data_IF_094215574455
#
_entry.id   IF_094215574455
#
_cell.length_a   1.000
_cell.length_b   1.000
_cell.length_c   1.000
_cell.angle_alpha   90.00
_cell.angle_beta   90.00
_cell.angle_gamma   90.00
#
_symmetry.space_group_name_H-M   'P 1'
#
loop_
_entity.id
_entity.type
_entity.pdbx_description
1 polymer ?
#
# COMPACT_ATOMS: atom_id res chain seq x y z
N UNK A 1 -21.12 -7.18 -14.36
CA UNK A 1 -19.96 -7.30 -15.47
C UNK A 1 -19.13 -6.67 -15.34
N UNK A 2 -17.74 -7.04 -14.93
CA UNK A 2 -16.58 -5.97 -15.11
C UNK A 2 -16.85 -5.43 -16.83
N UNK A 3 -16.24 -4.38 -16.94
CA UNK A 3 -16.11 -3.33 -17.99
C UNK A 3 -14.89 -3.68 -18.51
N UNK A 4 -14.69 -4.32 -19.78
CA UNK A 4 -13.29 -4.59 -20.39
C UNK A 4 -11.69 -3.93 -19.87
N UNK A 5 -12.20 -2.34 -19.55
CA UNK A 5 -11.02 -1.83 -19.22
C UNK A 5 -10.76 -1.97 -17.42
N UNK A 6 -11.68 -2.39 -16.88
CA UNK A 6 -11.71 -2.96 -15.25
C UNK A 6 -11.13 -3.79 -15.10
N UNK A 7 -11.05 -5.36 -16.52
CA UNK A 7 -10.12 -6.56 -16.65
C UNK A 7 -9.23 -6.07 -16.72
N UNK A 8 -8.34 -5.24 -17.75
CA UNK A 8 -7.36 -5.00 -18.37
C UNK A 8 -6.70 -4.42 -16.96
N UNK A 9 -7.14 -3.25 -16.10
CA UNK A 9 -6.59 -2.79 -15.04
C UNK A 9 -6.62 -4.09 -13.93
N UNK A 10 -7.43 -4.62 -13.38
CA UNK A 10 -7.16 -5.73 -12.57
C UNK A 10 -5.86 -6.86 -13.35
N UNK A 11 -6.07 -7.20 -14.17
CA UNK A 11 -4.81 -7.90 -14.52
C UNK A 11 -3.31 -7.43 -14.61
N UNK A 12 -3.80 -5.69 -14.97
CA UNK A 12 -2.19 -5.22 -15.15
C UNK A 12 -1.86 -5.08 -13.50
N UNK A 13 -2.37 -4.94 -12.40
CA UNK A 13 -2.42 -4.89 -11.15
C UNK A 13 -1.58 -6.14 -10.51
N UNK A 14 -2.43 -7.32 -11.16
CA UNK A 14 -1.94 -8.83 -10.42
C UNK A 14 -0.73 -9.22 -10.98
N UNK A 15 -0.76 -8.73 -12.34
CA UNK A 15 0.87 -9.36 -13.25
C UNK A 15 1.95 -8.08 -12.49
N UNK A 16 1.78 -6.83 -12.16
CA UNK A 16 2.90 -5.86 -11.76
C UNK A 16 3.18 -6.43 -10.13
N UNK A 17 1.84 -6.92 -9.04
CA UNK A 17 2.10 -7.30 -8.07
C UNK A 17 3.32 -8.42 -8.22
N UNK A 18 2.67 -9.91 -9.47
CA UNK A 18 3.98 -10.95 -8.82
C UNK A 18 4.94 -11.05 -9.70
N UNK A 19 4.87 -9.71 -10.69
CA UNK A 19 6.28 -9.71 -11.83
C UNK A 19 7.20 -9.02 -11.80
N UNK A 20 6.73 -7.41 -10.68
CA UNK A 20 7.08 -6.27 -11.35
C UNK A 20 7.05 -5.49 -12.26
N UNK A 21 6.54 -4.33 -12.40
CA UNK A 21 6.45 -3.53 -13.45
C UNK A 21 7.45 -4.24 -14.93
N UNK A 22 8.79 -3.91 -14.62
CA UNK A 22 9.29 -4.27 -15.38
C UNK A 22 9.19 -5.49 -16.39
N UNK A 23 8.94 -6.40 -15.19
CA UNK A 23 8.93 -7.75 -15.77
C UNK A 23 7.66 -8.60 -16.70
N UNK A 24 6.77 -7.94 -16.18
CA UNK A 24 5.01 -7.53 -17.04
C UNK A 24 5.27 -7.36 -18.26
N UNK A 25 4.84 -7.76 -19.42
CA UNK A 25 4.59 -6.99 -20.96
C UNK A 25 3.38 -6.92 -20.96
N UNK A 26 2.53 -5.91 -22.10
CA UNK A 26 1.80 -5.83 -23.06
C UNK A 26 0.80 -7.43 -23.16
N UNK A 27 1.75 -8.08 -24.02
CA UNK A 27 1.18 -9.35 -24.33
C UNK A 27 1.09 -10.00 -23.19
N UNK A 28 1.48 -10.21 -22.12
CA UNK A 28 1.20 -10.94 -20.44
C UNK A 28 -0.50 -10.69 -19.93
N UNK A 29 -0.81 -9.33 -20.48
CA UNK A 29 -1.84 -9.00 -19.74
C UNK A 29 -3.08 -8.99 -20.43
N UNK A 30 -2.66 -8.95 -21.79
CA UNK A 30 -3.66 -9.50 -22.85
C UNK A 30 -4.02 -10.71 -22.79
N UNK A 31 -3.34 -11.55 -22.62
CA UNK A 31 -3.35 -13.01 -22.51
C UNK A 31 -4.32 -13.59 -21.30
N UNK A 32 -3.58 -12.86 -19.96
CA UNK A 32 -4.53 -12.95 -18.80
C UNK A 32 -6.38 -12.45 -18.90
N UNK A 33 -6.24 -11.46 -20.09
CA UNK A 33 -7.46 -10.92 -20.14
C UNK A 33 -8.04 -11.76 -21.40
N UNK A 34 -7.62 -12.01 -22.34
CA UNK A 34 -8.29 -12.82 -23.34
C UNK A 34 -8.32 -11.71 -24.20
N UNK A 35 -8.04 -10.62 -24.29
CA UNK A 35 -8.13 -9.30 -24.77
C UNK A 35 -7.63 -8.91 -26.28
N UNK A 36 -8.04 -8.30 -27.08
CA UNK A 36 -7.15 -8.06 -28.39
C UNK A 36 -6.06 -6.53 -28.56
N UNK A 37 -5.13 -6.67 -28.61
CA UNK A 37 -4.45 -5.04 -29.19
C UNK A 37 -4.87 -4.25 -28.98
N UNK A 38 -6.39 -4.23 -30.02
CA UNK A 38 -6.98 -3.27 -30.21
C UNK A 38 -7.95 -2.59 -28.86
N UNK A 39 -8.22 -3.66 -28.14
CA UNK A 39 -8.84 -3.10 -27.09
C UNK A 39 -8.03 -2.73 -25.72
N UNK A 40 -7.06 -3.24 -26.00
CA UNK A 40 -5.67 -2.85 -25.04
C UNK A 40 -5.39 -0.97 -25.17
N UNK A 41 -5.37 -0.79 -26.35
CA UNK A 41 -4.96 0.39 -26.56
C UNK A 41 -6.01 1.25 -26.41
N UNK A 42 -7.10 1.14 -27.07
CA UNK A 42 -8.80 1.75 -26.55
C UNK A 42 -8.27 2.31 -25.14
N UNK A 43 -8.37 1.95 -24.52
CA UNK A 43 -8.49 2.34 -23.01
C UNK A 43 -7.06 2.92 -22.35
N UNK A 44 -5.75 2.48 -22.79
CA UNK A 44 -4.56 2.92 -22.44
C UNK A 44 -3.37 2.88 -23.42
N UNK A 45 -2.66 3.66 -23.66
CA UNK A 45 -1.98 4.36 -25.01
C UNK A 45 -0.63 3.73 -24.05
N UNK A 46 -0.64 2.90 -23.50
CA UNK A 46 1.02 2.36 -22.95
C UNK A 46 0.76 1.69 -21.55
N UNK A 47 1.60 0.85 -20.87
CA UNK A 47 1.91 -0.02 -20.12
C UNK A 47 2.19 1.11 -18.67
N UNK A 48 2.77 2.18 -19.09
CA UNK A 48 3.27 3.33 -18.28
C UNK A 48 1.62 3.92 -17.73
N UNK A 49 0.69 4.06 -19.03
CA UNK A 49 -0.45 4.81 -18.75
C UNK A 49 -1.23 3.61 -17.88
N UNK A 50 -1.05 2.29 -18.13
CA UNK A 50 -2.17 1.28 -17.17
C UNK A 50 -1.56 1.10 -15.89
N UNK A 51 -0.49 1.30 -16.01
CA UNK A 51 0.40 0.95 -14.13
C UNK A 51 0.38 2.42 -13.68
N UNK A 52 -0.04 3.42 -13.95
CA UNK A 52 -0.16 4.60 -13.71
C UNK A 52 -2.08 4.68 -12.96
N UNK A 53 -2.76 4.24 -13.84
CA UNK A 53 -4.25 3.69 -13.42
C UNK A 53 -4.00 2.77 -12.32
N UNK A 54 -3.24 2.02 -12.24
CA UNK A 54 -3.20 1.24 -11.05
C UNK A 54 -2.38 1.49 -9.64
N UNK A 55 -1.64 2.37 -9.76
CA UNK A 55 -1.04 3.21 -8.66
C UNK A 55 -2.41 4.09 -8.37
N UNK A 56 -3.12 5.31 -8.89
CA UNK A 56 -4.25 5.75 -8.94
C UNK A 56 -5.76 4.94 -7.97
N UNK A 57 -5.91 3.91 -8.28
CA UNK A 57 -6.40 2.67 -7.92
C UNK A 57 -5.98 2.46 -6.60
N UNK A 58 -4.63 2.57 -6.18
CA UNK A 58 -4.04 2.25 -4.86
C UNK A 58 -4.13 3.30 -4.16
N UNK A 59 -3.78 4.79 -4.54
CA UNK A 59 -4.58 6.37 -4.30
C UNK A 59 -5.50 5.86 -3.53
N UNK A 60 -6.85 6.01 -4.56
CA UNK A 60 -8.12 6.01 -4.31
C UNK A 60 -8.31 4.91 -2.88
N UNK A 61 -8.03 3.51 -3.02
CA UNK A 61 -8.05 2.61 -1.82
C UNK A 61 -7.78 3.40 -0.39
N UNK A 62 -6.37 3.08 -0.80
CA UNK A 62 -5.98 4.45 0.58
C UNK A 62 -6.33 5.64 1.43
N UNK A 63 -7.06 6.30 0.43
CA UNK A 63 -7.67 7.93 0.62
C UNK A 63 -8.28 7.52 1.39
N UNK A 64 -9.62 6.58 0.97
CA UNK A 64 -10.92 6.45 1.41
C UNK A 64 -11.00 5.74 2.19
N UNK A 65 -10.10 4.11 2.60
CA UNK A 65 -10.37 3.41 3.63
C UNK A 65 -9.55 3.30 4.87
N UNK A 66 -8.23 3.91 4.47
CA UNK A 66 -7.36 3.75 5.17
C UNK A 66 -7.69 5.43 6.09
N UNK A 67 -7.02 6.66 5.28
CA UNK A 67 -6.50 7.91 5.65
C UNK A 67 -8.04 8.51 5.70
N UNK A 68 -9.08 8.60 5.03
CA UNK A 68 -9.96 9.32 5.47
C UNK A 68 -11.05 8.24 5.91
N UNK A 69 -10.97 7.01 6.34
CA UNK A 69 -11.67 5.70 7.38
C UNK A 69 -10.77 5.84 8.40
N UNK A 70 -10.17 5.02 8.11
CA UNK A 70 -9.61 4.15 9.90
C UNK A 70 -8.87 5.24 10.66
N UNK A 71 -7.64 5.74 9.77
CA UNK A 71 -7.12 7.27 10.41
C UNK A 71 -7.84 7.74 11.13
N UNK A 72 -8.73 8.73 10.59
CA UNK A 72 -9.46 9.89 10.63
C UNK A 72 -11.03 9.50 11.62
N UNK A 73 -11.62 8.57 11.46
CA UNK A 73 -12.76 8.15 12.72
C UNK A 73 -12.45 9.11 14.13
N UNK A 74 -13.36 9.44 14.66
CA UNK A 74 -13.75 9.91 15.57
C UNK A 74 -13.92 8.63 16.92
N UNK A 75 -13.05 7.62 17.04
CA UNK A 75 -12.54 6.80 17.62
C UNK A 75 -11.65 6.91 18.31
N UNK A 76 -11.03 5.98 19.32
CA UNK A 76 -9.48 6.43 20.09
C UNK A 76 -8.48 6.23 19.19
N UNK A 77 -7.03 7.16 18.71
CA UNK A 77 -6.23 7.44 18.08
C UNK A 77 -5.62 5.92 18.11
N UNK A 78 -5.29 5.31 19.63
CA UNK A 78 -4.57 3.80 19.63
C UNK A 78 -5.70 3.00 18.67
N UNK A 79 -7.18 2.73 19.13
CA UNK A 79 -7.72 1.85 18.38
C UNK A 79 -7.10 1.80 16.73
N UNK A 80 -7.69 3.40 16.36
CA UNK A 80 -7.50 3.79 14.75
C UNK A 80 -5.62 2.93 14.10
N UNK A 81 -5.16 3.46 14.85
CA UNK A 81 -3.50 3.00 14.66
C UNK A 81 -3.39 1.45 14.62
N UNK A 82 -4.28 1.00 15.57
CA UNK A 82 -4.11 -0.99 15.72
C UNK A 82 -4.62 -1.45 14.45
N UNK A 83 -6.10 -1.06 14.04
CA UNK A 83 -6.77 -1.04 12.77
C UNK A 83 -6.17 -0.79 11.91
N UNK A 84 -5.21 0.22 11.24
CA UNK A 84 -4.55 0.29 10.36
C UNK A 84 -3.58 -1.07 10.33
N UNK A 85 -3.04 -1.47 10.92
CA UNK A 85 -1.95 -2.47 11.54
C UNK A 85 -2.89 -4.14 10.68
N UNK A 86 -3.91 -4.05 11.56
CA UNK A 86 -5.11 -4.84 10.72
C UNK A 86 -5.62 -5.26 9.93
N UNK A 87 -5.83 -3.79 9.02
CA UNK A 87 -6.22 -3.87 7.80
C UNK A 87 -4.88 -4.60 6.59
N UNK A 88 -3.86 -3.76 6.96
CA UNK A 88 -2.60 -4.54 6.57
C UNK A 88 -2.41 -6.04 6.71
N UNK A 89 -2.51 -6.44 7.68
CA UNK A 89 -2.30 -8.12 8.35
C UNK A 89 -3.67 -8.56 7.21
N UNK A 90 -4.97 -8.18 7.18
CA UNK A 90 -6.35 -8.61 6.45
C UNK A 90 -5.63 -8.89 4.92
N UNK A 91 -5.05 -7.96 4.52
CA UNK A 91 -4.74 -8.19 2.99
C UNK A 91 -4.01 -9.58 2.70
N UNK A 92 -3.16 -9.47 3.54
CA UNK A 92 -1.74 -10.97 3.82
C UNK A 92 -2.66 -11.81 4.06
N UNK A 93 -3.63 -11.98 5.06
CA UNK A 93 -4.23 -13.67 5.74
C UNK A 93 -4.81 -14.15 5.01
N UNK A 94 -4.82 -13.78 3.66
CA UNK A 94 -5.88 -14.37 2.71
C UNK A 94 -4.84 -15.02 1.45
N UNK A 95 -3.49 -14.45 1.48
CA UNK A 95 -3.16 -14.82 0.50
C UNK A 95 -2.48 -16.53 0.50
N UNK A 96 -2.05 -17.06 -0.46
CA UNK A 96 -1.18 -18.39 -1.00
C UNK A 96 0.18 -18.31 -0.80
N UNK A 97 0.32 -16.87 -1.35
CA UNK A 97 1.77 -16.94 -1.80
C UNK A 97 2.13 -15.04 -1.41
N UNK A 98 3.14 -14.39 -1.25
CA UNK A 98 3.44 -13.38 -0.43
C UNK A 98 4.41 -12.53 -1.19
N UNK A 99 3.69 -11.37 -1.99
CA UNK A 99 4.63 -10.81 -3.21
C UNK A 99 5.27 -9.17 -1.98
N UNK A 100 4.58 -9.02 -0.99
CA UNK A 100 5.12 -8.32 0.32
C UNK A 100 4.27 -6.93 -0.27
N UNK A 101 4.32 -5.66 0.00
CA UNK A 101 3.74 -4.42 -0.33
C UNK A 101 3.45 -4.15 -1.68
N UNK A 102 2.22 -4.45 -2.40
CA UNK A 102 1.86 -3.80 -3.90
C UNK A 102 2.48 -2.15 -4.47
N UNK A 103 2.40 -1.21 -3.23
CA UNK A 103 2.82 -0.24 -3.58
C UNK A 103 4.14 0.09 -2.68
N UNK A 104 4.33 -0.58 -1.99
CA UNK A 104 6.12 -0.29 -1.44
C UNK A 104 7.20 -0.79 -2.70
N UNK A 105 6.49 -2.14 -3.39
CA UNK A 105 7.43 -2.86 -4.12
C UNK A 105 7.22 -2.03 -5.95
N UNK A 106 6.29 -1.31 -5.60
CA UNK A 106 6.24 -0.05 -7.29
C UNK A 106 7.01 1.56 -6.68
N UNK A 107 7.24 1.62 -5.48
CA UNK A 107 8.27 2.26 -4.95
C UNK A 107 9.54 2.22 -5.00
N UNK A 108 9.94 0.69 -4.76
CA UNK A 108 11.30 0.10 -5.13
C UNK A 108 11.94 0.30 -5.84
N UNK A 109 10.96 -0.42 -7.11
CA UNK A 109 11.30 -0.14 -8.69
C UNK A 109 11.45 0.74 -9.41
N UNK A 110 10.31 1.89 -9.19
CA UNK A 110 9.96 2.61 -10.54
C UNK A 110 10.41 4.45 -9.59
N UNK A 111 10.66 4.67 -8.55
CA UNK A 111 10.96 5.90 -7.80
C UNK A 111 11.58 7.00 -7.91
N UNK A 112 13.27 6.03 -8.56
CA UNK A 112 14.33 6.60 -9.05
C UNK A 112 14.33 6.74 -10.59
N UNK A 113 13.65 6.08 -10.92
CA UNK A 113 13.76 5.95 -12.49
C UNK A 113 12.79 6.86 -13.24
N UNK A 114 11.29 7.49 -13.17
CA UNK A 114 10.42 7.92 -13.41
C UNK A 114 9.59 8.95 -12.63
N UNK A 115 9.63 10.39 -12.54
CA UNK A 115 8.80 11.29 -11.95
C UNK A 115 7.58 11.24 -11.46
N UNK A 116 7.04 10.87 -12.76
CA UNK A 116 5.26 10.58 -13.19
C UNK A 116 4.66 9.08 -12.20
N UNK A 117 6.27 8.68 -11.49
CA UNK A 117 5.30 7.31 -10.48
C UNK A 117 5.78 7.39 -9.41
N UNK A 118 6.63 8.60 -9.58
CA UNK A 118 7.65 8.97 -7.84
C UNK A 118 6.75 9.62 -7.10
N UNK A 119 6.18 10.66 -7.78
CA UNK A 119 5.18 11.66 -7.33
C UNK A 119 4.00 11.17 -6.89
N UNK A 120 2.98 10.49 -7.14
CA UNK A 120 2.01 10.10 -6.32
C UNK A 120 2.22 8.79 -5.52
N UNK A 121 3.20 8.18 -5.91
CA UNK A 121 3.42 7.11 -4.54
C UNK A 121 4.12 8.06 -3.18
N UNK A 122 5.18 9.20 -3.72
CA UNK A 122 5.45 9.90 -2.51
C UNK A 122 4.44 10.43 -2.15
N UNK A 123 3.08 11.11 -2.55
CA UNK A 123 2.34 11.88 -1.76
C UNK A 123 1.62 10.71 -1.47
N UNK A 124 1.49 9.63 -1.77
CA UNK A 124 0.64 8.71 -0.97
C UNK A 124 1.23 8.22 0.21
N UNK A 125 2.34 8.11 0.41
CA UNK A 125 3.20 7.43 1.63
C UNK A 125 3.26 9.43 2.75
N UNK A 126 3.10 10.32 2.43
CA UNK A 126 3.35 11.33 2.77
C UNK A 126 1.93 12.00 3.72
N UNK A 127 0.92 11.92 2.86
CA UNK A 127 -0.48 11.51 3.63
C UNK A 127 -0.22 10.52 4.72
N UNK A 128 -0.05 9.47 4.36
CA UNK A 128 -0.13 7.93 5.37
C UNK A 128 0.59 8.71 6.55
N UNK A 129 2.05 9.24 6.46
CA UNK A 129 2.89 9.87 7.65
C UNK A 129 2.15 11.22 8.17
N UNK A 130 1.27 11.40 7.72
CA UNK A 130 1.30 12.65 8.26
C UNK A 130 -0.34 12.12 9.09
N UNK A 131 -1.63 11.13 8.73
CA UNK A 131 -2.20 10.63 9.36
C UNK A 131 -2.06 9.89 10.23
N UNK A 132 -0.84 9.23 10.47
CA UNK A 132 -0.04 8.35 11.82
C UNK A 132 0.15 9.51 12.73
N UNK A 133 1.26 10.70 12.36
CA UNK A 133 1.74 11.80 13.09
C UNK A 133 0.13 12.23 14.15
N UNK A 134 -1.22 12.05 13.10
CA UNK A 134 -1.80 12.97 13.64
C UNK A 134 -2.67 12.34 14.99
N UNK A 135 -2.38 10.55 14.87
CA UNK A 135 -3.17 9.78 15.38
C UNK A 135 -2.31 9.93 16.78
N UNK A 136 -0.84 9.89 16.55
CA UNK A 136 0.10 10.10 17.79
C UNK A 136 0.78 11.22 18.49
N UNK A 137 0.18 12.58 17.84
CA UNK A 137 -0.37 13.67 18.43
C UNK A 137 -1.70 13.60 19.42
N UNK A 138 -2.75 13.11 18.67
CA UNK A 138 -3.84 12.83 20.04
C UNK A 138 -3.60 12.07 20.94
N UNK A 139 -2.35 11.23 20.57
CA UNK A 139 -1.95 10.19 22.21
C UNK A 139 -0.80 10.90 23.05
N UNK A 140 0.03 11.62 22.62
CA UNK A 140 1.29 12.17 23.32
C UNK A 140 0.97 13.48 23.90
N UNK A 141 0.13 14.41 23.16
CA UNK A 141 -0.38 16.40 23.49
C UNK A 141 0.97 16.77 22.63
N UNK A 142 1.71 15.90 21.96
CA UNK A 142 2.75 16.64 20.91
C UNK A 142 2.43 16.96 20.05
N UNK A 143 2.97 18.35 19.30
CA UNK A 143 2.33 18.55 17.86
C UNK A 143 2.92 18.05 16.79
N UNK A 144 2.28 17.53 15.56
CA UNK A 144 2.10 16.42 14.78
C UNK A 144 3.83 16.69 14.33
N UNK A 145 4.30 17.76 13.72
CA UNK A 145 5.52 18.07 13.67
C UNK A 145 6.54 17.06 14.17
N UNK A 146 6.39 16.80 15.49
CA UNK A 146 6.99 16.48 15.80
C UNK A 146 6.98 14.96 16.59
N UNK A 147 5.98 14.71 15.89
CA UNK A 147 5.57 13.00 16.14
C UNK A 147 5.81 12.09 14.36
N UNK A 148 6.60 13.50 13.63
CA UNK A 148 6.78 12.78 12.21
C UNK A 148 7.80 12.08 12.29
N UNK A 149 8.82 11.96 12.79
CA UNK A 149 9.79 11.04 13.06
C UNK A 149 9.59 9.47 13.53
N UNK A 150 8.49 9.71 14.50
CA UNK A 150 7.62 8.09 14.75
C UNK A 150 6.72 7.69 13.16
N UNK A 151 6.73 8.74 13.18
CA UNK A 151 5.33 8.25 11.99
C UNK A 151 6.17 7.37 10.87
N UNK A 152 7.52 8.21 10.28
CA UNK A 152 8.77 7.18 9.57
C UNK A 152 8.95 5.75 10.17
N UNK A 153 9.39 6.12 11.69
CA UNK A 153 9.59 4.64 11.97
C UNK A 153 8.47 3.42 12.13
N UNK A 154 7.34 4.02 12.26
CA UNK A 154 6.10 2.59 12.40
C UNK A 154 6.15 2.27 10.68
N UNK A 155 6.15 3.62 9.50
CA UNK A 155 5.96 3.08 8.31
C UNK A 155 6.90 2.20 7.75
N UNK A 156 8.51 2.64 8.23
CA UNK A 156 9.71 1.60 7.97
C UNK A 156 9.61 0.45 8.43
N UNK A 157 9.01 0.07 9.59
CA UNK A 157 8.72 -1.13 10.65
C UNK A 157 7.88 -1.99 9.59
N UNK A 158 6.92 -1.49 8.99
CA UNK A 158 5.35 -1.82 8.39
C UNK A 158 6.07 -2.47 7.11
N UNK A 159 6.70 -1.84 6.46
CA UNK A 159 7.66 -2.25 5.47
C UNK A 159 8.38 -3.27 4.98
N UNK A 160 9.25 -3.24 6.51
CA UNK A 160 10.28 -3.80 6.80
C UNK A 160 9.67 -5.40 7.05
N UNK A 161 8.67 -5.82 8.03
CA UNK A 161 7.97 -6.74 8.40
C UNK A 161 7.46 -7.44 6.74
N UNK A 162 6.58 -6.88 6.04
CA UNK A 162 6.29 -7.13 4.41
C UNK A 162 7.58 -7.55 3.47
N UNK A 163 8.16 -7.30 4.26
CA UNK A 163 9.51 -7.33 3.05
C UNK A 163 10.26 -9.08 3.83
N UNK A 164 10.06 -8.63 5.21
CA UNK A 164 10.14 -10.41 5.79
C UNK A 164 9.00 -11.22 5.48
N UNK A 165 8.30 -11.08 5.31
CA UNK A 165 6.73 -11.84 4.70
C UNK A 165 7.27 -12.14 3.43
N UNK A 166 7.51 -11.18 2.93
CA UNK A 166 8.10 -11.70 1.09
C UNK A 166 9.10 -12.77 0.97
N UNK A 167 10.19 -12.39 1.80
CA UNK A 167 11.36 -13.58 1.74
C UNK A 167 11.11 -14.67 2.71
N UNK A 168 10.40 -15.08 3.82
CA UNK A 168 10.10 -16.11 4.51
C UNK A 168 8.84 -16.78 3.86
N UNK A 169 8.05 -16.33 3.32
CA UNK A 169 6.42 -16.91 3.17
C UNK A 169 5.60 -17.08 4.70
N UNK A 170 6.07 -16.67 5.71
CA UNK A 170 5.20 -17.00 6.88
C UNK A 170 4.74 -15.71 6.94
N UNK A 171 3.23 -16.17 7.35
CA UNK A 171 2.61 -14.87 7.83
C UNK A 171 2.93 -14.90 9.55
N UNK A 172 3.37 -15.69 10.04
CA UNK A 172 3.37 -15.66 11.61
C UNK A 172 4.60 -14.45 11.92
N UNK A 173 5.75 -14.39 10.80
CA UNK A 173 6.65 -13.12 10.67
C UNK A 173 5.79 -11.76 10.75
N UNK A 174 4.43 -11.95 9.75
CA UNK A 174 3.78 -10.25 10.12
C UNK A 174 2.79 -9.96 11.33
N UNK A 175 2.57 -11.19 11.87
CA UNK A 175 1.81 -11.17 12.80
C UNK A 175 2.66 -11.04 14.05
N UNK A 176 3.75 -11.39 14.26
CA UNK A 176 4.82 -11.59 15.61
C UNK A 176 4.88 -9.81 15.11
N UNK A 177 5.45 -9.06 14.48
CA UNK A 177 5.90 -8.17 13.92
C UNK A 177 5.02 -6.79 15.02
N UNK A 178 4.17 -7.17 13.90
CA UNK A 178 2.65 -6.02 14.05
C UNK A 178 2.16 -6.10 15.36
N UNK A 179 1.83 -7.61 16.24
CA UNK A 179 1.56 -7.46 17.44
C UNK A 179 2.69 -6.29 18.75
N UNK A 180 3.90 -6.62 18.21
CA UNK A 180 5.01 -5.87 18.90
C UNK A 180 4.86 -4.27 18.47
N UNK A 181 4.47 -4.00 17.29
CA UNK A 181 4.00 -2.57 16.98
C UNK A 181 3.07 -2.14 17.74
N UNK A 182 1.70 -2.89 17.51
CA UNK A 182 0.71 -2.18 18.28
C UNK A 182 1.24 -2.66 19.93
N UNK A 183 1.71 -3.29 20.51
CA UNK A 183 2.58 -3.27 22.02
C UNK A 183 2.87 -1.70 22.36
N UNK A 184 3.86 -1.54 21.34
CA UNK A 184 4.48 -0.27 21.36
C UNK A 184 3.26 1.00 20.85
N UNK A 185 2.48 1.25 20.49
CA UNK A 185 1.37 1.89 20.55
C UNK A 185 0.98 2.68 21.74
N UNK A 186 0.62 1.17 22.98
CA UNK A 186 0.11 1.01 24.01
C UNK A 186 0.77 2.05 25.12
N UNK A 187 2.03 1.70 24.77
CA UNK A 187 3.44 2.60 25.63
C UNK A 187 3.44 4.04 25.56
N UNK A 188 2.96 4.73 24.27
CA UNK A 188 2.85 5.62 24.01
C UNK A 188 1.51 6.44 24.81
N UNK A 189 0.56 5.42 25.09
CA UNK A 189 -1.02 6.47 25.08
C UNK A 189 -1.00 6.16 27.51
N UNK A 190 0.01 5.89 27.79
CA UNK A 190 -0.11 5.59 29.17
C UNK A 190 0.90 6.81 29.48
N UNK A 191 1.36 7.72 28.61
CA UNK A 191 1.98 8.73 29.35
C UNK A 191 0.95 10.09 29.43
#
# INVERSE_FOLDING_TARGET
>A
MRNTKEKILTATEQLIYKKGYTGTSINDILDETATGKGQFYYYFDSKKEACLAVIDNHVKIWQTHLLNGILSRDESPLANLKEMLDWIYSDHAQKKIYYGCPVGNLVIELSALDEDFRKPLEQLFSDLQKKIAENLSALTGLLVKQNLPAAHAIIAQIQGSLLLLKVTQDLNVLESNFDLLKTSFEKVGEK
#
